data_IF_993952316574
#
_entry.id   IF_993952316574
#
_cell.length_a   1.000
_cell.length_b   1.000
_cell.length_c   1.000
_cell.angle_alpha   90.00
_cell.angle_beta   90.00
_cell.angle_gamma   90.00
#
_symmetry.space_group_name_H-M   'P 1'
#
loop_
_entity.id
_entity.type
_entity.pdbx_description
1 polymer ?
#
# COMPACT_ATOMS: atom_id res chain seq x y z
N UNK A 1 -38.95 1.66 6.05
CA UNK A 1 -37.41 2.14 5.10
C UNK A 1 -36.94 3.65 5.33
N UNK A 2 -36.08 4.12 6.25
CA UNK A 2 -35.43 5.29 6.63
C UNK A 2 -33.94 4.68 6.20
N UNK A 3 -33.24 4.85 5.60
CA UNK A 3 -31.03 4.85 5.41
C UNK A 3 -31.10 5.45 6.48
N UNK A 4 -29.93 5.25 7.16
CA UNK A 4 -29.03 6.04 8.01
C UNK A 4 -28.05 5.87 7.22
N UNK A 5 -27.54 7.79 6.71
CA UNK A 5 -26.09 7.86 6.00
C UNK A 5 -25.81 8.25 7.12
N UNK A 6 -24.60 7.53 6.97
CA UNK A 6 -23.45 7.76 8.09
C UNK A 6 -22.67 8.08 7.85
N UNK A 7 -22.29 9.37 8.90
CA UNK A 7 -21.47 10.23 9.01
C UNK A 7 -19.77 10.94 8.62
N UNK A 8 -19.48 10.08 7.71
CA UNK A 8 -18.11 10.54 7.22
C UNK A 8 -17.60 11.19 6.14
N UNK A 9 -18.95 11.94 5.71
CA UNK A 9 -19.02 12.22 4.30
C UNK A 9 -18.05 13.91 4.59
N UNK A 10 -17.50 14.47 5.63
CA UNK A 10 -17.26 15.90 5.80
C UNK A 10 -16.10 16.48 6.14
N UNK A 11 -14.91 15.55 5.64
CA UNK A 11 -13.80 15.94 6.52
C UNK A 11 -12.63 16.05 5.16
N UNK A 12 -13.14 16.35 4.39
CA UNK A 12 -11.88 16.31 2.90
C UNK A 12 -11.91 17.76 2.39
N UNK A 13 -13.19 18.82 2.57
CA UNK A 13 -12.96 20.13 1.96
C UNK A 13 -12.91 21.04 2.93
N UNK A 14 -11.98 21.22 3.39
CA UNK A 14 -11.46 22.73 4.21
C UNK A 14 -9.97 22.74 4.49
N UNK A 15 -8.89 22.52 4.18
CA UNK A 15 -7.53 23.24 3.88
C UNK A 15 -6.94 23.11 2.49
N UNK A 16 -7.38 24.24 2.09
CA UNK A 16 -5.84 25.00 1.27
C UNK A 16 -7.33 26.28 1.15
N UNK A 17 -7.18 27.45 1.69
CA UNK A 17 -6.50 28.71 1.17
C UNK A 17 -6.66 29.64 2.30
N UNK A 18 -5.32 30.24 2.31
CA UNK A 18 -4.92 31.74 2.64
C UNK A 18 -6.11 32.67 4.18
N UNK A 19 -5.54 34.00 5.00
CA UNK A 19 -3.81 33.93 5.37
C UNK A 19 -4.00 34.68 6.34
N UNK A 20 -2.46 35.09 7.12
CA UNK A 20 -2.01 36.21 8.14
C UNK A 20 -3.07 36.08 9.32
N UNK A 21 -1.95 35.91 10.08
CA UNK A 21 -2.07 36.10 12.15
C UNK A 21 -0.98 37.36 12.65
N UNK A 22 -1.43 39.09 12.67
CA UNK A 22 -0.96 39.56 13.21
C UNK A 22 -1.43 39.75 14.43
N UNK A 23 -0.72 40.22 15.96
CA UNK A 23 -1.35 40.60 16.66
C UNK A 23 -1.23 39.80 18.07
N UNK A 24 -0.48 40.00 19.10
CA UNK A 24 0.00 39.78 20.17
C UNK A 24 -0.25 41.12 21.28
N UNK A 25 -0.91 40.55 22.89
CA UNK A 25 -1.57 40.87 23.73
C UNK A 25 -2.89 40.16 24.21
N UNK A 26 -3.67 40.05 25.34
CA UNK A 26 -3.12 40.49 26.91
C UNK A 26 -4.60 39.18 27.97
N UNK A 27 -3.80 38.57 28.65
CA UNK A 27 -3.52 38.76 29.90
C UNK A 27 -5.06 39.34 31.17
N UNK A 28 -4.75 38.90 32.00
CA UNK A 28 -5.28 38.88 33.12
C UNK A 28 -7.05 38.43 33.50
N UNK A 29 -7.03 37.58 34.35
CA UNK A 29 -7.52 37.71 35.76
C UNK A 29 -8.42 36.47 36.69
N UNK A 30 -8.32 35.49 37.70
CA UNK A 30 -8.89 35.24 38.92
C UNK A 30 -10.14 34.84 38.78
N UNK A 31 -10.25 33.45 39.63
CA UNK A 31 -9.60 32.75 40.81
C UNK A 31 -10.73 31.51 41.58
N UNK A 32 -9.88 30.01 42.33
CA UNK A 32 -9.92 29.68 42.92
C UNK A 32 -11.96 28.94 42.79
N UNK A 33 -11.81 27.40 42.96
CA UNK A 33 -11.44 26.12 43.60
C UNK A 33 -11.88 25.08 43.46
N UNK A 34 -12.14 23.92 43.54
CA UNK A 34 -11.64 23.64 45.04
C UNK A 34 -11.35 21.83 44.26
N UNK A 35 -10.55 21.03 45.10
CA UNK A 35 -10.54 19.80 45.66
C UNK A 35 -10.99 18.67 45.55
N UNK A 36 -10.65 17.65 44.71
CA UNK A 36 -10.67 16.01 45.40
C UNK A 36 -10.23 15.39 44.38
N UNK A 37 -9.76 13.90 44.57
CA UNK A 37 -9.14 12.48 44.50
C UNK A 37 -8.00 12.25 43.65
N UNK A 38 -6.96 11.78 43.99
CA UNK A 38 -6.66 10.25 44.38
C UNK A 38 -6.98 9.56 43.71
N UNK A 39 -6.37 8.25 42.78
CA UNK A 39 -4.63 7.95 43.10
C UNK A 39 -4.44 7.00 41.61
N UNK A 40 -3.31 7.08 41.29
CA UNK A 40 -2.98 6.25 40.10
C UNK A 40 -2.95 6.56 39.13
N UNK A 41 -1.60 6.50 37.81
CA UNK A 41 -0.96 5.90 37.44
C UNK A 41 0.31 6.36 36.67
N UNK A 42 1.35 5.86 36.67
CA UNK A 42 2.77 6.57 35.98
C UNK A 42 1.91 6.48 34.49
N UNK A 43 2.10 7.24 33.70
CA UNK A 43 1.56 7.38 31.85
C UNK A 43 3.41 7.61 31.38
N UNK A 44 4.02 6.67 31.26
CA UNK A 44 5.00 6.73 30.82
C UNK A 44 4.67 6.89 29.14
N UNK A 45 4.56 8.17 28.41
CA UNK A 45 4.36 8.73 27.56
C UNK A 45 5.00 8.26 26.65
N UNK A 46 4.86 7.34 25.32
CA UNK A 46 6.11 7.29 24.21
C UNK A 46 6.27 8.03 23.36
N UNK A 47 7.09 8.83 23.58
CA UNK A 47 7.46 9.71 21.93
C UNK A 47 7.23 9.00 20.47
N UNK A 48 6.37 10.02 20.14
CA UNK A 48 6.01 9.07 18.76
C UNK A 48 6.85 10.36 17.76
N UNK A 49 7.49 10.03 17.41
CA UNK A 49 8.33 10.25 16.14
C UNK A 49 7.80 10.88 15.03
N UNK A 50 7.76 11.93 14.00
CA UNK A 50 6.83 12.43 13.03
C UNK A 50 7.05 11.14 12.24
N UNK A 51 5.51 10.09 12.25
CA UNK A 51 5.47 9.32 10.52
C UNK A 51 5.82 9.95 9.85
N UNK A 52 6.63 9.31 8.56
CA UNK A 52 6.31 9.87 7.18
C UNK A 52 4.84 9.32 6.55
N UNK A 53 4.61 10.46 6.41
CA UNK A 53 2.83 10.43 6.14
C UNK A 53 2.87 10.35 4.69
N UNK A 54 2.64 9.14 4.20
CA UNK A 54 2.33 8.65 2.84
C UNK A 54 1.63 6.98 2.11
N UNK A 55 0.71 6.76 3.61
CA UNK A 55 -0.28 5.56 3.13
C UNK A 55 -1.61 5.93 3.86
N UNK A 56 -2.32 6.74 2.30
CA UNK A 56 -3.48 6.45 2.69
C UNK A 56 -4.33 5.82 1.92
N UNK A 57 -4.88 4.85 2.36
CA UNK A 57 -6.15 3.76 1.53
C UNK A 57 -6.80 4.68 0.77
N UNK A 58 -6.90 5.15 0.01
CA UNK A 58 -7.12 6.26 -1.11
C UNK A 58 -8.22 5.23 -1.85
N UNK A 59 -9.58 5.27 -1.00
CA UNK A 59 -10.81 4.99 -2.08
C UNK A 59 -10.60 6.14 -3.29
N UNK A 60 -11.03 5.17 -4.43
CA UNK A 60 -10.80 5.97 -5.61
C UNK A 60 -11.77 7.24 -6.15
N UNK A 61 -11.50 8.12 -5.91
CA UNK A 61 -12.54 9.64 -6.00
C UNK A 61 -11.51 10.65 -6.96
N UNK A 62 -11.85 11.40 -7.92
CA UNK A 62 -11.72 12.25 -8.74
C UNK A 62 -10.24 12.72 -8.84
N UNK A 63 -9.86 14.01 -9.79
CA UNK A 63 -10.68 14.42 -11.19
C UNK A 63 -9.13 15.55 -11.18
N UNK A 64 -9.06 15.59 -13.18
CA UNK A 64 -8.45 15.62 -13.89
C UNK A 64 -8.37 17.14 -13.93
N UNK A 65 -7.13 18.27 -14.00
CA UNK A 65 -6.96 19.14 -14.55
C UNK A 65 -5.87 19.51 -14.99
N UNK A 66 -4.91 20.00 -16.38
CA UNK A 66 -4.39 20.72 -17.46
C UNK A 66 -2.99 20.86 -16.71
N UNK A 67 -2.38 20.81 -17.65
CA UNK A 67 -0.87 21.66 -18.33
C UNK A 67 -0.40 21.35 -19.54
N UNK A 68 -0.66 22.02 -20.15
CA UNK A 68 -0.28 22.62 -21.89
C UNK A 68 1.27 23.45 -21.45
N UNK A 69 2.20 23.08 -22.37
CA UNK A 69 3.51 23.54 -23.07
C UNK A 69 4.54 23.03 -23.65
N UNK A 70 4.81 22.99 -24.64
CA UNK A 70 6.04 22.66 -25.03
C UNK A 70 6.97 23.40 -25.55
N UNK A 71 8.25 22.79 -25.38
CA UNK A 71 9.12 23.67 -26.09
C UNK A 71 10.74 23.29 -25.45
N UNK A 72 11.00 22.23 -24.42
CA UNK A 72 12.31 21.33 -24.22
C UNK A 72 12.59 19.79 -25.00
N UNK A 73 12.12 19.65 -26.27
CA UNK A 73 12.23 18.29 -26.79
C UNK A 73 13.55 18.07 -27.47
N UNK A 74 14.87 18.13 -26.77
CA UNK A 74 15.68 18.16 -27.16
C UNK A 74 16.38 17.75 -25.81
N UNK A 75 15.70 17.65 -24.70
CA UNK A 75 16.55 16.57 -22.97
C UNK A 75 15.61 15.60 -23.02
N UNK A 76 14.63 14.56 -24.04
CA UNK A 76 14.17 13.56 -24.47
C UNK A 76 14.73 12.22 -24.56
N UNK A 77 16.46 12.67 -24.47
CA UNK A 77 17.23 11.22 -23.98
C UNK A 77 17.25 10.95 -22.84
N UNK A 78 17.83 12.00 -21.82
CA UNK A 78 17.61 11.85 -20.63
C UNK A 78 16.68 11.06 -19.41
N UNK A 79 15.56 10.84 -20.08
CA UNK A 79 13.83 10.50 -20.03
C UNK A 79 14.30 9.04 -19.99
N UNK A 80 15.61 8.38 -20.33
CA UNK A 80 15.68 6.78 -20.51
C UNK A 80 16.58 6.34 -19.16
N UNK A 81 16.49 7.52 -17.73
CA UNK A 81 17.24 7.37 -16.34
C UNK A 81 16.26 6.27 -15.71
N UNK A 82 16.30 4.78 -16.30
CA UNK A 82 15.74 4.03 -15.40
C UNK A 82 16.72 3.39 -14.07
N UNK A 83 16.77 4.52 -13.67
CA UNK A 83 17.62 4.46 -12.06
C UNK A 83 17.85 3.19 -11.33
N UNK A 84 17.49 1.66 -11.42
CA UNK A 84 17.78 0.91 -10.72
C UNK A 84 18.43 -0.14 -11.10
N UNK A 85 20.17 -0.34 -10.40
CA UNK A 85 20.86 -1.66 -10.93
C UNK A 85 20.03 -3.11 -11.65
N UNK A 86 19.15 -2.85 -11.38
CA UNK A 86 18.18 -4.25 -11.89
C UNK A 86 17.77 -4.01 -13.13
N UNK A 87 17.48 -3.26 -13.79
CA UNK A 87 16.80 -2.55 -14.71
C UNK A 87 17.56 -2.89 -16.16
N UNK A 88 18.92 -3.09 -16.11
CA UNK A 88 19.50 -3.38 -17.28
C UNK A 88 19.30 -4.98 -17.36
N UNK A 89 19.62 -5.82 -16.43
CA UNK A 89 19.83 -7.26 -16.03
C UNK A 89 18.36 -7.45 -17.06
N UNK A 90 17.46 -7.47 -16.02
CA UNK A 90 16.07 -7.33 -15.87
C UNK A 90 15.62 -6.93 -17.77
N UNK A 91 15.97 -6.29 -18.56
CA UNK A 91 16.16 -6.05 -19.72
C UNK A 91 16.61 -7.21 -21.11
N UNK A 92 18.11 -7.62 -20.13
CA UNK A 92 18.97 -8.29 -21.08
C UNK A 92 18.52 -9.86 -20.76
N UNK A 93 17.76 -9.83 -19.53
CA UNK A 93 17.41 -11.52 -19.46
C UNK A 93 16.09 -11.92 -20.11
N UNK A 94 15.09 -10.38 -20.29
CA UNK A 94 14.12 -10.65 -21.17
C UNK A 94 14.31 -11.23 -22.40
N UNK A 95 14.94 -10.39 -23.06
CA UNK A 95 16.01 -10.55 -24.81
C UNK A 95 16.61 -11.63 -24.82
N UNK A 96 17.14 -12.24 -23.77
CA UNK A 96 17.99 -13.34 -23.83
C UNK A 96 16.98 -14.95 -23.82
N UNK A 97 15.94 -14.35 -22.86
CA UNK A 97 14.91 -15.70 -23.20
C UNK A 97 14.15 -15.56 -24.32
N UNK A 98 13.99 -14.55 -25.04
CA UNK A 98 13.21 -14.49 -26.49
C UNK A 98 14.25 -14.77 -27.32
N UNK A 99 15.33 -15.02 -27.37
CA UNK A 99 16.36 -15.35 -28.28
C UNK A 99 16.98 -16.34 -28.19
N UNK A 100 16.13 -17.16 -27.12
CA UNK A 100 16.83 -18.83 -26.37
C UNK A 100 18.25 -18.99 -26.02
N UNK A 101 18.66 -17.86 -25.75
CA UNK A 101 20.29 -17.76 -25.14
C UNK A 101 19.84 -18.05 -23.55
N UNK A 102 19.64 -19.05 -23.30
CA UNK A 102 19.45 -19.69 -21.89
C UNK A 102 20.70 -18.95 -20.61
N UNK A 103 21.54 -19.52 -21.11
CA UNK A 103 22.80 -19.09 -20.39
C UNK A 103 22.78 -17.62 -20.14
N UNK A 104 22.91 -16.80 -21.15
CA UNK A 104 23.11 -15.21 -20.45
C UNK A 104 21.56 -14.74 -19.50
N UNK A 105 20.76 -15.91 -19.74
CA UNK A 105 19.61 -15.33 -19.04
C UNK A 105 19.29 -15.70 -18.27
N UNK A 106 20.56 -16.72 -17.43
CA UNK A 106 20.31 -17.54 -16.20
C UNK A 106 21.44 -16.57 -15.45
N UNK A 107 22.39 -16.03 -15.90
CA UNK A 107 23.62 -15.31 -15.87
C UNK A 107 22.95 -13.79 -15.23
N UNK A 108 21.90 -13.33 -16.07
CA UNK A 108 21.51 -12.10 -16.00
C UNK A 108 20.23 -12.23 -14.21
N UNK A 109 19.74 -13.66 -14.44
CA UNK A 109 18.86 -13.46 -13.48
C UNK A 109 19.70 -13.45 -12.08
N UNK A 110 20.70 -14.16 -12.52
CA UNK A 110 22.01 -14.06 -10.89
C UNK A 110 21.99 -13.12 -10.49
N UNK A 111 22.53 -12.23 -11.39
CA UNK A 111 22.58 -10.74 -11.65
C UNK A 111 21.88 -9.61 -10.71
N UNK A 112 20.60 -9.96 -10.91
CA UNK A 112 19.22 -10.02 -10.32
C UNK A 112 18.80 -10.20 -8.92
N UNK A 113 19.12 -10.94 -9.02
CA UNK A 113 18.98 -11.78 -7.61
C UNK A 113 19.91 -10.93 -6.51
N UNK A 114 20.92 -10.66 -7.11
CA UNK A 114 22.19 -10.16 -6.28
C UNK A 114 21.56 -9.03 -5.78
N UNK A 115 21.22 -8.05 -7.00
CA UNK A 115 21.08 -6.39 -7.02
C UNK A 115 19.39 -6.17 -6.34
N UNK A 116 18.20 -6.68 -6.87
CA UNK A 116 17.11 -6.38 -6.42
C UNK A 116 16.27 -7.58 -6.61
N UNK A 117 16.57 -8.51 -5.51
CA UNK A 117 15.75 -9.85 -5.34
C UNK A 117 14.31 -10.00 -5.74
N UNK A 118 14.04 -8.61 -5.44
CA UNK A 118 12.13 -8.69 -5.59
C UNK A 118 11.62 -7.89 -7.21
N UNK A 119 12.52 -7.92 -7.77
CA UNK A 119 12.30 -7.30 -9.47
C UNK A 119 12.11 -8.40 -9.83
N UNK A 120 12.25 -9.79 -9.82
CA UNK A 120 12.09 -11.26 -10.17
C UNK A 120 10.29 -11.39 -9.87
N UNK A 121 9.95 -10.54 -8.68
CA UNK A 121 8.63 -11.01 -8.07
C UNK A 121 7.39 -10.27 -9.23
N UNK A 122 6.60 -11.01 -9.73
CA UNK A 122 5.40 -11.13 -9.93
C UNK A 122 4.57 -10.32 -9.85
N UNK A 123 3.70 -8.78 -10.60
CA UNK A 123 2.57 -8.46 -10.04
C UNK A 123 1.51 -9.01 -9.40
N UNK A 124 1.74 -10.42 -9.42
CA UNK A 124 0.18 -11.10 -8.84
C UNK A 124 0.68 -12.19 -7.72
N UNK A 125 -0.25 -12.31 -6.70
CA UNK A 125 0.56 -13.29 -5.56
C UNK A 125 -0.46 -14.41 -5.52
N UNK A 126 -0.26 -15.56 -4.89
CA UNK A 126 -1.40 -16.25 -4.59
C UNK A 126 -0.71 -17.18 -3.44
N UNK A 127 -0.88 -17.25 -1.82
CA UNK A 127 -0.94 -18.25 -0.84
C UNK A 127 -2.40 -18.82 -0.35
N UNK A 128 -2.13 -19.76 0.23
CA UNK A 128 -3.01 -20.60 1.20
C UNK A 128 -2.36 -20.55 2.90
N UNK A 129 -3.06 -20.04 3.81
CA UNK A 129 -2.57 -20.16 5.65
C UNK A 129 -4.00 -20.98 6.08
N UNK A 130 -3.96 -21.68 6.82
CA UNK A 130 -5.62 -22.50 7.64
C UNK A 130 -5.96 -22.63 7.08
N UNK A 131 -6.14 -22.82 5.13
CA UNK A 131 -7.49 -23.06 4.31
C UNK A 131 -8.35 -21.50 3.86
N UNK A 132 -7.66 -20.59 4.31
CA UNK A 132 -7.59 -18.90 3.55
C UNK A 132 -6.80 -18.71 2.60
N UNK A 133 -7.51 -18.94 1.71
CA UNK A 133 -6.15 -18.17 0.63
C UNK A 133 -6.41 -16.79 0.05
N UNK A 134 -5.81 -16.04 -0.07
CA UNK A 134 -5.35 -14.52 -0.29
C UNK A 134 -4.72 -14.31 -1.48
N UNK A 135 -4.93 -13.86 -3.04
CA UNK A 135 -5.03 -13.88 -4.23
C UNK A 135 -4.57 -11.96 -4.76
N UNK A 136 -3.36 -11.59 -4.64
CA UNK A 136 -3.12 -10.54 -5.21
C UNK A 136 -3.24 -10.27 -6.72
N UNK A 137 -3.69 -8.91 -7.14
CA UNK A 137 -2.79 -8.29 -8.51
C UNK A 137 -2.42 -6.64 -8.09
N UNK A 138 -1.46 -6.40 -8.73
CA UNK A 138 -1.44 -5.30 -8.91
C UNK A 138 -0.95 -4.44 -10.25
N UNK A 139 -0.92 -2.87 -10.14
CA UNK A 139 -1.16 -2.52 -11.75
C UNK A 139 0.12 -0.88 -11.55
N UNK A 140 0.16 -0.94 -12.35
CA UNK A 140 0.29 0.96 -11.91
C UNK A 140 -0.59 1.65 -12.64
N UNK A 141 -0.61 2.97 -12.26
CA UNK A 141 -1.42 3.75 -12.63
C UNK A 141 -1.06 5.12 -13.71
N UNK A 142 -0.40 5.04 -14.87
CA UNK A 142 -0.29 5.87 -15.02
C UNK A 142 -0.49 6.94 -15.11
N UNK A 143 -1.98 7.58 -15.25
CA UNK A 143 -2.49 8.67 -15.16
C UNK A 143 -2.80 9.68 -13.78
N UNK A 144 -2.77 8.54 -12.53
CA UNK A 144 -2.31 9.24 -11.05
C UNK A 144 -1.03 9.33 -11.07
N UNK A 145 0.06 8.93 -11.55
CA UNK A 145 1.52 9.02 -11.92
C UNK A 145 2.42 10.12 -12.05
N UNK A 146 3.97 10.31 -11.85
CA UNK A 146 4.35 11.75 -11.96
C UNK A 146 5.46 11.15 -12.01
N UNK A 147 6.38 10.27 -12.68
CA UNK A 147 7.31 9.71 -12.68
C UNK A 147 8.95 10.59 -12.80
N UNK A 148 8.39 11.85 -13.52
CA UNK A 148 9.37 13.01 -13.20
C UNK A 148 9.97 13.68 -11.92
N UNK A 149 8.18 13.56 -11.17
CA UNK A 149 8.69 13.46 -9.80
C UNK A 149 8.86 13.02 -8.42
N UNK A 150 9.16 12.05 -9.14
CA UNK A 150 9.82 10.86 -8.48
C UNK A 150 8.17 10.26 -7.40
N UNK A 151 7.03 10.28 -8.78
CA UNK A 151 5.61 9.87 -7.78
C UNK A 151 4.87 8.50 -8.53
N UNK A 152 4.55 7.59 -7.92
CA UNK A 152 4.36 6.85 -9.07
C UNK A 152 3.57 5.74 -8.21
N UNK A 153 1.77 5.61 -9.07
CA UNK A 153 0.90 5.30 -8.54
C UNK A 153 0.40 3.85 -8.81
N UNK A 154 0.44 2.88 -7.52
CA UNK A 154 -0.04 1.16 -8.00
C UNK A 154 -1.43 1.16 -7.47
N UNK A 155 -1.89 0.58 -8.04
CA UNK A 155 -3.46 0.32 -7.76
C UNK A 155 -3.37 -1.50 -7.44
N UNK A 156 -4.18 -1.90 -6.15
CA UNK A 156 -3.86 -3.85 -6.20
C UNK A 156 -5.16 -3.94 -5.75
N UNK A 157 -5.51 -5.10 -6.12
CA UNK A 157 -6.68 -5.65 -5.89
C UNK A 157 -6.19 -7.35 -5.27
N UNK A 158 -7.61 -7.37 -3.92
CA UNK A 158 -6.76 -8.83 -2.71
C UNK A 158 -8.69 -8.91 -2.93
N UNK A 159 -8.20 -10.87 -3.39
CA UNK A 159 -9.39 -11.52 -2.91
C UNK A 159 -8.77 -12.17 -2.06
N UNK A 160 -10.14 -12.83 -0.82
CA UNK A 160 -9.74 -13.48 0.53
C UNK A 160 -11.29 -14.54 -0.29
N UNK A 161 -9.99 -15.78 0.47
CA UNK A 161 -11.55 -17.03 -0.04
C UNK A 161 -11.30 -17.79 1.21
N UNK A 162 -12.05 -18.06 1.58
CA UNK A 162 -12.54 -18.93 2.79
C UNK A 162 -12.27 -20.77 2.54
N UNK A 163 -11.56 -20.76 2.05
CA UNK A 163 -11.70 -22.25 1.59
C UNK A 163 -12.20 -23.58 2.91
N UNK A 164 -11.80 -23.07 4.50
CA UNK A 164 -11.92 -23.88 5.58
C UNK A 164 -13.59 -24.49 5.52
N UNK A 165 -14.00 -25.07 7.00
CA UNK A 165 -15.56 -25.21 7.16
C UNK A 165 -16.15 -24.13 8.46
N UNK A 166 -14.76 -23.20 8.44
CA UNK A 166 -15.59 -22.09 9.92
C UNK A 166 -15.72 -21.14 9.34
N UNK A 167 -16.35 -19.81 9.90
CA UNK A 167 -16.79 -18.57 9.57
C UNK A 167 -15.25 -17.80 10.04
N UNK A 168 -15.05 -17.02 9.62
CA UNK A 168 -13.60 -16.13 9.67
C UNK A 168 -14.12 -14.48 9.63
N UNK A 169 -13.30 -13.54 10.69
CA UNK A 169 -13.27 -12.48 10.43
C UNK A 169 -12.00 -11.77 10.39
N UNK A 170 -11.78 -10.76 9.29
CA UNK A 170 -10.65 -10.08 9.02
C UNK A 170 -10.81 -9.14 10.48
N UNK A 171 -9.91 -8.73 11.44
CA UNK A 171 -9.53 -8.35 11.96
C UNK A 171 -8.39 -6.69 11.78
N UNK A 172 -7.28 -7.24 11.45
CA UNK A 172 -6.52 -6.11 11.13
C UNK A 172 -5.26 -6.78 9.79
N UNK A 173 -5.11 -5.54 9.36
CA UNK A 173 -4.00 -5.52 8.40
C UNK A 173 -2.56 -5.28 8.76
N UNK A 174 -1.48 -5.92 8.49
CA UNK A 174 0.05 -5.46 8.52
C UNK A 174 0.41 -5.41 7.12
N UNK A 175 1.05 -4.18 6.60
CA UNK A 175 1.91 -4.52 5.34
C UNK A 175 3.12 -4.31 5.55
N UNK A 176 4.05 -4.46 4.77
CA UNK A 176 5.49 -4.42 5.06
C UNK A 176 5.70 -4.45 3.11
N UNK A 177 6.00 -2.70 2.99
CA UNK A 177 6.11 -1.77 1.44
C UNK A 177 7.85 -2.10 1.85
N UNK A 178 8.52 -2.44 0.90
CA UNK A 178 9.96 -2.31 0.42
C UNK A 178 9.73 -1.31 -0.49
N UNK A 179 10.57 -0.37 -0.49
CA UNK A 179 10.68 0.52 -2.12
C UNK A 179 11.71 0.10 -3.00
N UNK A 180 12.26 0.57 -4.30
CA UNK A 180 13.41 0.42 -4.72
C UNK A 180 14.69 0.23 -4.72
N UNK A 181 14.74 1.04 -3.64
CA UNK A 181 15.78 1.64 -2.78
C UNK A 181 16.08 0.30 -1.34
N UNK A 182 14.93 -0.13 -1.51
CA UNK A 182 15.11 -1.44 -0.35
C UNK A 182 14.65 -0.61 0.89
N UNK A 183 14.26 0.42 0.99
CA UNK A 183 13.56 0.96 2.45
C UNK A 183 12.62 0.05 2.74
N UNK A 184 12.01 0.04 3.96
CA UNK A 184 11.33 -0.81 4.46
C UNK A 184 10.54 -0.13 5.18
N UNK A 185 8.97 -0.18 5.01
CA UNK A 185 8.21 0.51 5.83
C UNK A 185 7.19 -0.56 6.28
N UNK A 186 6.73 -0.68 8.23
CA UNK A 186 5.62 -1.84 8.21
C UNK A 186 4.44 -1.01 9.17
N UNK A 187 3.19 -0.92 8.33
CA UNK A 187 1.90 -0.33 8.17
C UNK A 187 0.73 -1.56 8.87
N UNK A 188 0.49 -0.69 9.96
CA UNK A 188 -0.59 -1.76 10.67
C UNK A 188 -1.67 -1.07 10.72
N UNK A 189 -3.23 -1.50 10.17
CA UNK A 189 -4.43 -0.68 10.21
C UNK A 189 -5.16 -1.97 10.93
N UNK A 190 -6.76 -1.37 11.28
CA UNK A 190 -8.06 -2.41 12.05
C UNK A 190 -8.71 -1.82 10.76
N UNK A 191 -9.35 -3.47 10.50
CA UNK A 191 -9.79 -3.88 8.99
C UNK A 191 -9.00 -3.54 7.79
N UNK A 192 -9.88 -3.52 6.87
CA UNK A 192 -9.29 -2.96 4.97
C UNK A 192 -10.23 -2.34 4.79
N UNK A 193 -10.22 -1.34 4.15
CA UNK A 193 -10.44 -0.04 3.25
C UNK A 193 -11.82 0.05 4.36
N UNK A 194 -11.54 0.47 5.59
CA UNK A 194 -12.89 0.72 6.75
C UNK A 194 -13.21 -0.62 7.35
N UNK A 195 -13.08 -1.76 7.02
CA UNK A 195 -14.28 -2.63 6.88
C UNK A 195 -13.71 -3.88 8.04
N UNK A 196 -14.29 -4.69 8.48
CA UNK A 196 -13.65 -5.69 9.61
C UNK A 196 -14.79 -7.11 8.95
N UNK A 197 -14.53 -7.70 7.55
CA UNK A 197 -15.44 -8.49 6.84
C UNK A 197 -15.47 -10.00 7.67
N UNK A 198 -16.70 -10.55 7.66
CA UNK A 198 -17.06 -11.82 8.10
C UNK A 198 -16.93 -12.60 6.63
N UNK A 199 -16.29 -13.55 6.48
CA UNK A 199 -15.81 -14.45 5.35
C UNK A 199 -16.34 -15.93 5.83
N UNK A 200 -17.29 -15.80 5.19
CA UNK A 200 -18.34 -17.43 5.53
C UNK A 200 -17.65 -18.70 5.04
N UNK A 201 -17.76 -19.71 5.66
CA UNK A 201 -17.31 -20.70 4.32
C UNK A 201 -17.45 -21.29 3.18
N UNK A 202 -16.45 -21.62 2.12
CA UNK A 202 -16.54 -21.19 0.67
C UNK A 202 -17.34 -20.48 0.31
N UNK A 203 -16.77 -18.87 0.66
CA UNK A 203 -17.00 -17.74 0.35
C UNK A 203 -15.79 -16.96 0.11
N UNK A 204 -15.88 -15.32 -0.47
CA UNK A 204 -14.72 -14.59 -0.27
C UNK A 204 -15.00 -13.18 -0.30
N UNK A 205 -14.19 -12.41 -0.19
CA UNK A 205 -13.97 -11.00 0.28
C UNK A 205 -13.23 -10.34 -0.44
N UNK A 206 -13.52 -9.56 -1.60
CA UNK A 206 -12.81 -8.61 -2.92
C UNK A 206 -12.73 -7.21 -1.89
N UNK A 207 -11.52 -6.47 -2.65
CA UNK A 207 -11.41 -5.01 -2.32
C UNK A 207 -9.98 -4.63 -3.18
N UNK A 208 -10.35 -3.30 -3.17
CA UNK A 208 -8.89 -2.48 -4.01
C UNK A 208 -8.61 -1.58 -3.45
N UNK A 209 -7.41 -1.64 -3.46
CA UNK A 209 -6.46 0.13 -2.96
C UNK A 209 -5.58 0.41 -3.68
N UNK A 210 -4.87 1.79 -3.20
CA UNK A 210 -3.45 1.67 -3.65
C UNK A 210 -2.43 2.28 -3.10
N UNK A 211 -1.04 2.16 -3.47
CA UNK A 211 0.16 2.20 -2.63
C UNK A 211 1.19 3.45 -3.67
N UNK A 212 1.08 4.15 -3.00
CA UNK A 212 2.40 5.47 -3.62
C UNK A 212 3.52 5.31 -3.29
N UNK A 213 4.55 4.93 -4.01
CA UNK A 213 6.07 5.18 -4.08
C UNK A 213 6.74 6.14 -4.85
N UNK A 214 7.87 6.36 -4.14
CA UNK A 214 8.50 7.25 -4.36
C UNK A 214 9.27 6.66 -5.66
N UNK A 215 9.59 5.18 -5.89
CA UNK A 215 10.54 4.50 -7.13
C UNK A 215 9.53 4.01 -7.72
N UNK A 216 9.82 3.72 -9.14
CA UNK A 216 9.53 2.85 -10.06
C UNK A 216 8.95 1.56 -10.13
N UNK A 217 9.68 1.12 -8.68
CA UNK A 217 9.15 -0.60 -8.46
C UNK A 217 9.44 -0.60 -7.04
N UNK A 218 8.80 -1.90 -6.27
CA UNK A 218 8.85 -1.63 -4.93
C UNK A 218 7.85 -3.18 -4.96
N UNK A 219 7.70 -3.65 -3.70
CA UNK A 219 7.44 -4.91 -3.15
C UNK A 219 6.32 -4.59 -1.86
N UNK A 220 5.46 -5.17 -1.88
CA UNK A 220 3.94 -5.49 -1.09
C UNK A 220 4.42 -6.87 -0.63
N UNK A 221 4.40 -6.89 0.87
CA UNK A 221 4.05 -8.38 1.61
C UNK A 221 3.36 -8.45 2.89
N UNK A 222 2.70 -9.10 3.97
CA UNK A 222 2.34 -9.16 4.82
C UNK A 222 1.61 -10.33 5.07
N UNK A 223 0.53 -9.47 5.87
CA UNK A 223 -0.44 -10.69 6.79
C UNK A 223 -1.60 -10.05 7.61
N UNK A 224 -2.99 -10.69 7.15
CA UNK A 224 -3.77 -10.87 8.30
C UNK A 224 -3.92 -11.23 9.18
N UNK A 225 -4.36 -10.31 10.23
CA UNK A 225 -5.15 -10.67 11.67
C UNK A 225 -6.52 -11.29 11.39
N UNK A 226 -6.81 -12.71 11.81
CA UNK A 226 -7.95 -13.14 11.59
C UNK A 226 -8.42 -13.66 12.66
N UNK A 227 -10.09 -14.01 13.26
CA UNK A 227 -10.12 -15.19 14.44
C UNK A 227 -11.21 -15.66 13.93
N UNK A 228 -11.92 -16.89 14.41
CA UNK A 228 -12.52 -17.82 14.13
C UNK A 228 -13.99 -17.15 14.95
N UNK A 229 -15.60 -16.96 13.91
CA UNK A 229 -16.10 -16.65 14.87
C UNK A 229 -17.40 -17.27 15.10
N UNK A 230 -17.36 -19.17 15.12
CA UNK A 230 -18.18 -19.75 15.73
C UNK A 230 -18.30 -20.26 16.56
N UNK A 231 -17.11 -20.04 17.57
CA UNK A 231 -16.93 -20.14 18.94
C UNK A 231 -16.49 -19.07 20.18
N UNK A 232 -16.98 -18.62 20.89
CA UNK A 232 -16.53 -17.52 21.89
C UNK A 232 -15.00 -17.72 22.81
N UNK A 233 -14.36 -16.66 22.52
CA UNK A 233 -13.61 -17.02 23.07
C UNK A 233 -12.22 -17.33 22.08
N UNK A 234 -12.63 -17.51 20.64
CA UNK A 234 -11.44 -18.30 19.63
C UNK A 234 -10.03 -17.15 19.50
N UNK A 235 -8.85 -17.82 19.51
CA UNK A 235 -7.33 -17.23 19.57
C UNK A 235 -7.68 -16.34 17.85
N UNK A 236 -7.00 -15.46 18.06
CA UNK A 236 -6.25 -14.79 16.54
C UNK A 236 -5.38 -15.69 15.72
N UNK A 237 -5.18 -15.37 14.43
CA UNK A 237 -4.24 -16.48 13.62
C UNK A 237 -4.31 -15.36 12.84
N UNK A 238 -2.89 -14.96 11.79
CA UNK A 238 -2.28 -14.63 11.01
C UNK A 238 -2.71 -15.66 9.89
N UNK A 239 -2.93 -14.72 8.46
CA UNK A 239 -2.54 -15.61 6.96
C UNK A 239 -1.93 -14.50 6.45
N UNK A 240 -1.11 -15.35 5.92
CA UNK A 240 -0.11 -14.28 5.26
C UNK A 240 -0.65 -14.17 3.87
N UNK A 241 -0.78 -12.15 3.11
CA UNK A 241 -0.74 -12.92 1.70
C UNK A 241 1.10 -12.86 0.73
N UNK A 242 1.10 -13.61 0.02
CA UNK A 242 2.68 -13.44 -0.41
C UNK A 242 2.90 -12.63 -1.53
N UNK A 243 4.41 -12.29 -1.06
CA UNK A 243 4.88 -11.19 -2.06
C UNK A 243 4.47 -10.88 -3.03
N UNK A 244 4.35 -9.61 -3.45
CA UNK A 244 3.58 -9.26 -4.82
C UNK A 244 4.82 -7.93 -5.25
N UNK A 245 5.26 -8.02 -6.36
CA UNK A 245 5.79 -6.78 -7.04
C UNK A 245 4.47 -5.57 -7.57
N UNK A 246 5.35 -4.36 -7.01
CA UNK A 246 4.94 -2.94 -7.35
C UNK A 246 5.58 -2.55 -8.76
N UNK A 247 5.15 -2.69 -9.95
CA UNK A 247 6.24 -2.28 -10.92
C UNK A 247 5.39 -1.63 -11.79
N UNK A 248 6.45 -0.30 -12.64
CA UNK A 248 6.12 -0.17 -14.15
C UNK A 248 6.14 -0.78 -14.89
N UNK A 249 6.69 -2.35 -15.14
CA UNK A 249 6.56 -3.00 -16.04
C UNK A 249 6.27 -4.26 -15.74
N UNK A 250 4.89 -4.27 -16.08
CA UNK A 250 3.82 -5.45 -15.92
C UNK A 250 4.61 -7.02 -15.99
N UNK A 251 4.06 -7.85 -15.20
CA UNK A 251 4.13 -8.99 -15.77
C UNK A 251 3.73 -9.42 -17.26
N UNK A 252 4.51 -9.86 -18.11
CA UNK A 252 4.18 -9.87 -19.68
C UNK A 252 3.20 -11.19 -19.80
N UNK A 253 2.35 -11.75 -18.89
CA UNK A 253 1.26 -12.55 -18.98
C UNK A 253 -0.10 -11.98 -19.32
N UNK A 254 -0.31 -10.46 -19.28
CA UNK A 254 -1.57 -9.86 -20.41
C UNK A 254 -0.94 -10.35 -21.25
N UNK A 255 -1.47 -10.98 -21.98
CA UNK A 255 -1.98 -11.74 -23.60
C UNK A 255 -3.69 -11.22 -22.67
N UNK A 256 -3.93 -9.61 -23.21
CA UNK A 256 -5.64 -9.58 -23.44
C UNK A 256 -6.63 -10.44 -23.57
N UNK A 257 -7.25 -10.63 -23.05
CA UNK A 257 -8.63 -11.34 -23.68
C UNK A 257 -9.43 -10.65 -24.63
#
# INVERSE_FOLDING_TARGET
>A
MKSQISLWTLFVLHSFNSPRKDEEGEEVVRREKEEKAVTVASDEKPEHSPKSGLFVDLYLGIGLAGLQGSSEVEGLAEVLRGEGAHVVPRRLMKKAIEEERFEDAAKYRDELKILAPHSLLKCSSDATTLGIRVQVRSVYIESRSQPLKGQFFFAYRIRITNSSQRPVQLLKRHWIVTDGNGRTENIWGVGVVGEQPVIFPKTGFEYSSACPLSTPNGRMEGDFEMKHIDKAGSSTFNVAFAPFSLSILGDDNDVLL
#
